data_IF_762106461638
#
_entry.id   IF_762106461638
#
_cell.length_a   1.000
_cell.length_b   1.000
_cell.length_c   1.000
_cell.angle_alpha   90.00
_cell.angle_beta   90.00
_cell.angle_gamma   90.00
#
_symmetry.space_group_name_H-M   'P 1'
#
loop_
_entity.id
_entity.type
_entity.pdbx_description
1 polymer ?
#
# COMPACT_ATOMS: atom_id res chain seq x y z
N UNK A 1 19.36 3.76 -5.19
CA UNK A 1 17.94 3.73 -4.74
C UNK A 1 17.93 4.49 -3.48
N UNK A 2 16.20 4.86 -3.80
CA UNK A 2 15.52 5.69 -2.82
C UNK A 2 15.56 5.09 -1.25
N UNK A 3 15.82 6.10 -0.52
CA UNK A 3 15.78 5.61 0.88
C UNK A 3 14.15 5.10 1.15
N UNK A 4 13.51 3.88 2.15
CA UNK A 4 12.48 3.67 2.23
C UNK A 4 11.57 5.14 2.51
N UNK A 5 10.54 5.14 2.01
CA UNK A 5 9.58 6.06 2.95
C UNK A 5 9.04 5.31 4.20
N UNK A 6 8.39 6.05 5.20
CA UNK A 6 7.70 6.00 6.58
C UNK A 6 6.56 5.00 6.31
N UNK A 7 6.18 5.61 5.01
CA UNK A 7 4.51 4.23 4.92
C UNK A 7 5.24 2.92 4.90
N UNK A 8 6.26 2.77 3.54
CA UNK A 8 6.95 1.03 3.44
C UNK A 8 7.54 1.00 4.74
N UNK A 9 7.69 1.86 5.61
CA UNK A 9 8.62 1.10 7.05
C UNK A 9 7.22 0.85 7.95
N UNK A 10 6.60 1.70 8.20
CA UNK A 10 5.52 1.28 8.76
C UNK A 10 4.82 -0.26 8.54
N UNK A 11 4.34 -0.66 7.18
CA UNK A 11 3.56 -1.39 6.62
C UNK A 11 4.76 -2.90 6.38
N UNK A 12 6.08 -2.72 6.57
CA UNK A 12 6.95 -3.63 6.41
C UNK A 12 6.92 -4.21 7.59
N UNK A 13 7.09 -2.97 8.94
CA UNK A 13 7.01 -3.91 10.39
C UNK A 13 5.60 -4.05 10.62
N UNK A 14 4.60 -3.90 10.23
CA UNK A 14 2.85 -4.84 10.45
C UNK A 14 2.95 -5.60 10.20
N UNK A 15 3.41 -5.72 8.93
CA UNK A 15 3.62 -7.30 7.97
C UNK A 15 4.51 -8.85 8.97
N UNK A 16 5.84 -7.61 9.13
CA UNK A 16 6.48 -8.89 10.37
C UNK A 16 6.16 -8.99 11.28
N UNK A 17 5.38 -8.38 11.96
CA UNK A 17 4.85 -8.13 13.45
C UNK A 17 3.64 -9.78 13.18
N UNK A 18 2.80 -9.12 12.67
CA UNK A 18 1.84 -10.17 12.17
C UNK A 18 2.47 -11.77 11.84
N UNK A 19 3.69 -11.73 10.86
CA UNK A 19 3.94 -12.72 10.70
C UNK A 19 4.86 -13.87 11.93
N UNK A 20 5.36 -13.07 12.80
CA UNK A 20 6.39 -13.31 13.92
C UNK A 20 4.86 -13.78 14.89
N UNK A 21 3.87 -13.20 15.09
CA UNK A 21 2.71 -13.01 16.09
C UNK A 21 2.48 -14.59 17.05
N UNK A 22 2.82 -15.65 16.02
CA UNK A 22 2.64 -17.35 16.21
C UNK A 22 3.84 -17.64 17.05
N UNK A 23 4.92 -17.05 16.41
CA UNK A 23 6.54 -17.58 17.92
C UNK A 23 6.66 -16.87 19.25
N UNK A 24 6.05 -15.55 19.48
CA UNK A 24 5.74 -14.99 20.59
C UNK A 24 5.65 -15.92 22.07
N UNK A 25 4.65 -16.91 21.42
CA UNK A 25 4.72 -17.89 22.75
C UNK A 25 5.92 -18.46 23.18
N UNK A 26 6.86 -18.89 22.07
CA UNK A 26 7.34 -20.35 21.78
C UNK A 26 9.35 -19.43 21.65
N UNK A 27 9.44 -18.50 21.19
CA UNK A 27 10.49 -17.90 20.73
C UNK A 27 10.72 -16.58 21.85
N UNK A 28 12.69 -16.72 22.07
CA UNK A 28 12.76 -15.46 23.37
C UNK A 28 12.50 -14.04 22.09
N UNK A 29 11.70 -13.09 23.00
CA UNK A 29 11.53 -12.07 22.56
C UNK A 29 12.51 -11.55 22.25
N UNK A 30 14.16 -11.73 22.67
CA UNK A 30 15.36 -11.16 22.32
C UNK A 30 15.54 -11.53 21.05
N UNK A 31 15.45 -12.88 20.65
CA UNK A 31 15.72 -13.66 19.37
C UNK A 31 14.27 -12.52 18.31
N UNK A 32 13.12 -12.70 18.67
CA UNK A 32 11.80 -12.47 17.78
C UNK A 32 12.34 -10.83 17.52
N UNK A 33 12.76 -9.69 18.38
CA UNK A 33 13.30 -8.65 18.19
C UNK A 33 14.33 -8.39 16.76
N UNK A 34 15.51 -9.29 17.00
CA UNK A 34 16.27 -9.65 15.82
C UNK A 34 15.91 -9.85 14.52
N UNK A 35 15.10 -11.06 14.59
CA UNK A 35 14.52 -11.58 13.38
C UNK A 35 13.79 -10.56 12.97
N UNK A 36 12.72 -9.64 13.44
CA UNK A 36 12.06 -8.51 13.32
C UNK A 36 12.53 -7.62 12.08
N UNK A 37 13.43 -7.26 12.91
CA UNK A 37 14.78 -5.89 12.35
C UNK A 37 15.20 -6.56 10.68
N UNK A 38 15.62 -7.81 10.68
CA UNK A 38 16.21 -8.81 9.92
C UNK A 38 15.85 -8.15 8.49
N UNK A 39 14.32 -9.13 8.93
CA UNK A 39 13.03 -9.03 8.03
C UNK A 39 12.72 -7.73 7.63
N UNK A 40 12.46 -6.79 8.35
CA UNK A 40 12.15 -5.49 7.78
C UNK A 40 13.03 -4.70 6.55
N UNK A 41 14.32 -5.03 7.33
CA UNK A 41 15.64 -4.34 6.39
C UNK A 41 15.62 -5.53 4.82
N UNK A 42 14.86 -6.83 5.06
CA UNK A 42 15.19 -7.69 4.21
C UNK A 42 14.08 -7.28 2.49
N UNK A 43 12.88 -6.61 3.37
CA UNK A 43 12.03 -6.11 2.98
C UNK A 43 12.05 -4.64 2.34
N UNK A 44 12.73 -3.95 2.96
CA UNK A 44 13.00 -3.04 2.25
C UNK A 44 14.27 -2.38 1.67
N UNK A 45 15.16 -3.17 1.62
CA UNK A 45 16.24 -2.69 1.10
C UNK A 45 17.08 -3.77 -0.27
N UNK A 46 16.03 -4.85 -0.19
CA UNK A 46 16.13 -5.77 -1.00
C UNK A 46 15.29 -5.68 -2.44
N UNK A 47 16.02 -6.04 -3.78
CA UNK A 47 14.85 -6.27 -5.37
C UNK A 47 13.50 -6.93 -4.77
N UNK A 48 13.86 -8.28 -3.95
CA UNK A 48 13.29 -9.18 -4.32
C UNK A 48 12.25 -8.58 -2.82
N UNK A 49 12.75 -8.23 -1.76
CA UNK A 49 11.34 -7.42 -0.76
C UNK A 49 10.72 -6.37 -1.21
N UNK A 50 11.10 -5.34 -1.94
CA UNK A 50 10.69 -4.56 -2.05
C UNK A 50 9.35 -4.79 -3.44
N UNK A 51 9.82 -6.05 -4.32
CA UNK A 51 8.68 -6.72 -5.08
C UNK A 51 7.48 -7.36 -4.08
N UNK A 52 8.03 -8.13 -3.15
CA UNK A 52 7.17 -8.76 -2.48
C UNK A 52 5.72 -7.48 -1.29
N UNK A 53 6.22 -6.24 -1.11
CA UNK A 53 6.25 -5.54 -0.12
C UNK A 53 4.85 -4.61 -1.50
N UNK A 54 5.46 -4.27 -2.55
CA UNK A 54 4.13 -3.66 -3.73
C UNK A 54 2.57 -4.18 -3.77
N UNK A 55 2.43 -4.86 -3.56
CA UNK A 55 0.52 -4.96 -3.70
C UNK A 55 0.31 -4.85 -2.46
N UNK A 56 0.76 -4.51 -1.61
CA UNK A 56 0.64 -4.44 -0.06
C UNK A 56 0.28 -2.72 -0.27
N UNK A 57 1.26 -2.03 -0.95
CA UNK A 57 1.37 -0.55 -1.12
C UNK A 57 0.31 -0.17 -2.15
N UNK A 58 0.06 -0.67 -2.99
CA UNK A 58 -1.22 -0.62 -3.92
C UNK A 58 -2.54 -0.26 -2.89
N UNK A 59 -2.57 -1.39 -2.42
CA UNK A 59 -3.72 -1.69 -1.16
C UNK A 59 -4.14 -0.61 -0.49
N UNK A 60 -2.85 -0.03 -0.06
CA UNK A 60 -2.99 1.04 0.86
C UNK A 60 -2.98 2.79 0.62
N UNK A 61 -2.95 2.78 -0.65
CA UNK A 61 -3.40 4.01 -1.48
C UNK A 61 -4.89 4.03 -1.69
N UNK A 62 -5.09 5.46 -1.00
CA UNK A 62 -6.42 5.50 -1.54
C UNK A 62 -6.80 5.91 -2.79
N UNK A 63 -7.97 4.66 -2.96
CA UNK A 63 -8.57 4.08 -4.52
C UNK A 63 -9.10 6.10 -4.88
N UNK A 64 -8.14 6.59 -6.17
CA UNK A 64 -8.57 7.97 -6.62
C UNK A 64 -8.90 7.21 -7.81
N UNK A 65 -10.06 6.57 -7.94
CA UNK A 65 -10.72 5.78 -9.21
C UNK A 65 -12.59 5.95 -8.76
N UNK A 66 -12.57 7.22 -8.41
CA UNK A 66 -14.00 8.15 -8.88
C UNK A 66 -14.08 9.09 -8.83
N UNK A 67 -13.47 9.32 -10.27
CA UNK A 67 -13.79 10.53 -11.19
C UNK A 67 -13.47 10.40 -12.16
N UNK A 68 -14.08 9.46 -13.61
CA UNK A 68 -13.97 9.55 -14.98
C UNK A 68 -15.42 8.27 -15.49
N UNK A 69 -16.69 8.80 -15.03
CA UNK A 69 -17.73 8.53 -16.09
C UNK A 69 -19.41 9.64 -15.85
N UNK A 70 -18.91 10.86 -15.86
CA UNK A 70 -20.72 11.20 -16.20
C UNK A 70 -20.52 12.57 -16.50
N UNK A 71 -19.80 11.81 -18.17
CA UNK A 71 -20.18 13.05 -18.93
C UNK A 71 -21.01 12.71 -20.72
N UNK A 72 -22.02 12.56 -20.69
CA UNK A 72 -23.01 11.92 -21.43
C UNK A 72 -24.91 12.37 -21.27
N UNK A 73 -25.31 13.49 -21.31
CA UNK A 73 -26.86 13.90 -20.95
C UNK A 73 -26.46 15.45 -21.26
N UNK A 74 -26.90 15.78 -22.27
CA UNK A 74 -27.65 17.26 -23.28
C UNK A 74 -26.75 18.29 -23.34
N UNK A 75 -26.27 18.46 -24.71
CA UNK A 75 -26.39 19.65 -25.49
C UNK A 75 -27.12 19.64 -26.15
N UNK A 76 -28.36 19.73 -26.62
CA UNK A 76 -28.66 20.79 -27.82
C UNK A 76 -29.96 21.61 -27.24
N UNK A 77 -28.97 22.33 -27.59
CA UNK A 77 -29.89 24.19 -27.66
C UNK A 77 -31.17 24.59 -28.74
N UNK A 78 -31.92 25.07 -27.61
CA UNK A 78 -33.06 26.32 -28.81
C UNK A 78 -32.53 26.41 -30.15
N UNK A 79 -33.69 26.75 -31.24
CA UNK A 79 -33.36 27.53 -31.64
C UNK A 79 -35.53 27.23 -32.33
N UNK A 80 -36.32 28.66 -32.19
CA UNK A 80 -37.26 30.29 -32.78
C UNK A 80 -38.29 29.30 -33.29
N UNK A 81 -39.59 30.24 -33.19
CA UNK A 81 -39.87 30.89 -33.15
C UNK A 81 -39.62 31.72 -34.40
N UNK A 82 -40.70 31.86 -35.49
CA UNK A 82 -42.19 32.58 -35.54
C UNK A 82 -42.65 32.29 -37.19
N UNK A 83 -43.61 32.97 -37.44
CA UNK A 83 -44.82 33.87 -36.52
C UNK A 83 -45.96 33.39 -37.02
#
# INVERSE_FOLDING_TARGET
MLPPTDVERALAASLVDEALKDFERTVPKRTLTKVREHMIDELLCTPYGRRRLEPFLERKAPDHSEEQSKVEGDEKKKAGGEP
#
